data_IF_635248322993
#
_entry.id   IF_635248322993
#
_cell.length_a   1.000
_cell.length_b   1.000
_cell.length_c   1.000
_cell.angle_alpha   90.00
_cell.angle_beta   90.00
_cell.angle_gamma   90.00
#
_symmetry.space_group_name_H-M   'P 1'
#
loop_
_entity.id
_entity.type
_entity.pdbx_description
1 polymer ?
#
# COMPACT_ATOMS: atom_id res chain seq x y z
N UNK A 1 3.35 -29.28 22.82
CA UNK A 1 3.60 -27.98 21.44
C UNK A 1 3.23 -26.73 22.51
N UNK A 2 4.36 -26.09 22.54
CA UNK A 2 3.80 -25.08 23.93
C UNK A 2 3.50 -23.73 22.94
N UNK A 3 2.20 -23.13 23.21
CA UNK A 3 1.62 -22.32 22.19
C UNK A 3 2.42 -20.99 23.11
N UNK A 4 3.27 -20.38 22.38
CA UNK A 4 4.32 -19.61 22.28
C UNK A 4 3.57 -17.86 21.82
N UNK A 5 2.30 -17.87 22.38
CA UNK A 5 1.91 -16.71 22.01
C UNK A 5 1.83 -16.07 23.08
N UNK A 6 2.32 -14.68 22.91
CA UNK A 6 2.76 -13.61 23.78
C UNK A 6 1.52 -12.52 23.64
N UNK A 7 0.68 -11.86 24.56
CA UNK A 7 -0.03 -10.88 24.65
C UNK A 7 0.57 -9.44 23.90
N UNK A 8 0.19 -9.11 23.45
CA UNK A 8 0.34 -7.70 22.88
C UNK A 8 1.01 -6.40 23.13
N UNK A 9 1.76 -5.64 23.25
CA UNK A 9 1.96 -4.45 24.36
C UNK A 9 1.24 -3.34 24.54
N UNK A 10 0.54 -3.36 23.89
CA UNK A 10 -0.30 -2.14 23.52
C UNK A 10 -1.81 -2.41 23.62
N UNK A 11 -2.54 -3.82 23.69
CA UNK A 11 -3.64 -4.68 24.03
C UNK A 11 -3.56 -6.00 24.39
N UNK A 12 -3.85 -5.86 25.54
CA UNK A 12 -4.17 -7.10 26.34
C UNK A 12 -5.03 -8.48 25.89
N UNK A 13 -5.98 -8.21 25.03
CA UNK A 13 -6.85 -8.74 24.42
C UNK A 13 -6.15 -9.43 22.93
N UNK A 14 -5.78 -8.87 22.21
CA UNK A 14 -4.57 -9.44 20.78
C UNK A 14 -3.20 -10.34 21.61
N UNK A 15 -2.58 -11.21 21.13
CA UNK A 15 -1.26 -12.09 21.18
C UNK A 15 -0.86 -12.14 19.77
N UNK A 16 0.66 -12.23 19.92
CA UNK A 16 1.19 -12.54 18.75
C UNK A 16 2.23 -13.55 18.95
N UNK A 17 2.72 -14.57 17.71
CA UNK A 17 3.48 -15.25 17.89
C UNK A 17 4.94 -14.98 17.55
N UNK A 18 5.10 -13.56 16.68
CA UNK A 18 6.79 -12.89 16.16
C UNK A 18 6.44 -13.60 14.95
N UNK A 19 6.00 -14.81 14.14
CA UNK A 19 5.77 -14.71 12.82
C UNK A 19 4.48 -14.29 12.44
N UNK A 20 3.89 -13.06 12.18
CA UNK A 20 2.96 -12.08 12.12
C UNK A 20 3.81 -11.37 11.16
N UNK A 21 2.92 -10.61 10.11
CA UNK A 21 3.80 -9.26 9.73
C UNK A 21 3.73 -8.45 10.77
N UNK A 22 4.23 -7.19 10.35
CA UNK A 22 4.84 -6.57 11.04
C UNK A 22 3.86 -5.57 10.60
N UNK A 23 3.79 -4.40 11.83
CA UNK A 23 4.21 -4.15 13.13
C UNK A 23 3.94 -5.53 14.54
N UNK A 24 2.85 -6.07 14.13
CA UNK A 24 2.39 -7.09 14.66
C UNK A 24 3.06 -8.24 15.41
N UNK A 25 4.29 -8.65 14.22
CA UNK A 25 5.64 -9.14 14.98
C UNK A 25 6.17 -9.07 16.31
N UNK A 26 5.88 -7.19 16.29
CA UNK A 26 6.59 -6.44 17.68
C UNK A 26 5.65 -7.00 18.72
N UNK A 27 4.79 -7.50 18.77
CA UNK A 27 3.48 -7.83 19.57
C UNK A 27 2.78 -6.05 19.53
N UNK A 28 2.77 -5.43 18.80
CA UNK A 28 1.68 -4.12 18.30
C UNK A 28 0.75 -4.42 17.62
N UNK A 29 -0.42 -4.63 18.32
CA UNK A 29 -1.73 -5.04 17.59
C UNK A 29 -2.17 -3.56 16.93
N UNK A 30 -2.93 -3.50 15.79
CA UNK A 30 -3.05 -2.68 15.46
C UNK A 30 -4.75 -1.75 15.46
N UNK A 31 -5.43 -2.41 17.24
CA UNK A 31 -5.87 -1.79 17.75
C UNK A 31 -6.50 -0.79 18.70
N UNK A 32 -4.86 -0.68 19.19
CA UNK A 32 -4.50 0.14 20.31
C UNK A 32 -4.16 1.39 19.27
N UNK A 33 -3.89 1.81 17.91
CA UNK A 33 -3.84 3.01 17.28
C UNK A 33 -5.00 3.46 16.63
N UNK A 34 -4.83 4.83 16.32
CA UNK A 34 -5.75 5.53 15.68
C UNK A 34 -5.47 5.00 13.97
N UNK A 35 -6.72 4.99 13.58
CA UNK A 35 -6.49 4.94 11.93
C UNK A 35 -6.15 5.54 10.79
N UNK A 36 -4.74 5.16 10.14
CA UNK A 36 -3.72 6.14 9.36
C UNK A 36 -2.53 5.95 10.08
N UNK A 37 -2.61 5.35 11.35
CA UNK A 37 -0.88 6.13 12.59
C UNK A 37 -0.05 4.72 11.39
N UNK A 38 0.70 5.48 11.42
CA UNK A 38 1.86 4.30 10.88
C UNK A 38 3.17 4.40 11.83
N UNK A 39 3.72 3.37 11.04
CA UNK A 39 4.96 2.95 11.39
C UNK A 39 6.05 1.73 10.98
N UNK A 40 6.97 1.92 10.90
CA UNK A 40 7.95 1.30 10.66
C UNK A 40 8.05 -0.36 10.86
N UNK A 41 7.86 -1.64 9.72
CA UNK A 41 8.21 -2.39 10.33
C UNK A 41 9.98 -3.20 10.48
N UNK A 42 9.29 -4.51 10.54
CA UNK A 42 10.37 -5.26 10.49
C UNK A 42 11.23 -5.24 9.52
N UNK A 43 10.61 -5.26 7.96
CA UNK A 43 11.21 -5.08 6.72
C UNK A 43 11.82 -3.78 6.44
N UNK A 44 11.37 -2.58 7.41
CA UNK A 44 11.75 -1.51 7.13
C UNK A 44 11.03 -0.55 6.42
N UNK A 45 9.61 -1.35 6.05
CA UNK A 45 8.83 -0.29 5.39
C UNK A 45 7.69 0.00 6.00
N UNK A 46 7.24 0.67 6.01
CA UNK A 46 5.93 1.51 6.37
C UNK A 46 4.76 0.82 6.50
N UNK A 47 4.07 0.61 7.76
CA UNK A 47 2.50 0.44 8.01
C UNK A 47 1.87 1.25 8.19
N UNK A 48 0.66 1.29 8.29
CA UNK A 48 -0.57 2.34 8.57
C UNK A 48 -1.49 1.09 9.13
N UNK A 49 -2.41 1.58 10.10
CA UNK A 49 -3.51 1.10 10.53
C UNK A 49 -4.68 1.24 9.66
N UNK A 50 -5.24 0.29 9.14
CA UNK A 50 -6.68 0.24 8.11
C UNK A 50 -7.55 -0.27 9.18
N UNK A 51 -8.94 0.01 8.32
CA UNK A 51 -10.20 -0.46 8.56
C UNK A 51 -10.44 -1.79 7.42
N UNK A 52 -10.57 -3.09 8.22
CA UNK A 52 -11.15 -4.32 7.29
C UNK A 52 -11.52 -5.32 7.80
N UNK A 53 -12.59 -5.63 7.07
CA UNK A 53 -13.71 -6.04 8.04
C UNK A 53 -13.91 -5.92 9.20
N UNK A 54 -14.61 -4.49 9.57
CA UNK A 54 -14.68 -3.76 10.76
C UNK A 54 -13.73 -4.24 11.65
N UNK A 55 -12.56 -4.32 11.26
CA UNK A 55 -11.26 -4.55 12.15
C UNK A 55 -10.19 -3.80 11.70
N UNK A 56 -9.20 -3.07 12.93
CA UNK A 56 -8.41 -2.13 12.40
C UNK A 56 -6.82 -3.43 12.28
N UNK A 57 -6.56 -3.48 10.98
CA UNK A 57 -5.40 -4.37 10.47
C UNK A 57 -4.02 -3.21 10.14
N UNK A 58 -3.29 -3.87 10.32
CA UNK A 58 -1.88 -3.41 9.96
C UNK A 58 -2.02 -3.60 8.19
N UNK A 59 -1.60 -2.49 7.20
CA UNK A 59 -1.18 -2.74 5.89
C UNK A 59 -0.30 -2.04 5.29
N UNK A 60 0.93 -2.57 4.43
CA UNK A 60 1.48 -1.73 4.02
C UNK A 60 1.25 -0.12 3.49
N UNK A 61 2.09 0.68 3.78
CA UNK A 61 1.43 1.84 3.14
C UNK A 61 2.40 2.24 2.13
N UNK A 62 2.15 1.91 0.76
CA UNK A 62 2.50 2.04 -0.09
C UNK A 62 2.69 3.18 -0.88
N UNK A 63 1.84 3.52 -0.61
CA UNK A 63 1.99 5.53 -1.28
C UNK A 63 2.35 6.72 -0.63
N UNK A 64 3.39 6.29 0.31
CA UNK A 64 3.63 7.51 1.18
C UNK A 64 5.00 8.27 0.17
N UNK A 65 3.91 9.36 -0.87
CA UNK A 65 4.88 10.31 -1.07
C UNK A 65 5.34 11.13 -0.13
N UNK A 66 6.82 10.74 0.68
CA UNK A 66 7.14 11.79 2.04
C UNK A 66 7.07 13.47 1.16
N UNK A 67 6.37 13.82 1.92
CA UNK A 67 5.99 15.31 1.58
C UNK A 67 7.18 15.78 2.20
N UNK A 68 8.12 16.34 1.10
CA UNK A 68 9.51 16.81 1.78
C UNK A 68 9.17 18.24 1.82
N UNK A 69 9.21 18.52 3.00
CA UNK A 69 9.09 19.84 3.46
C UNK A 69 10.36 20.40 2.25
N UNK A 70 10.69 21.69 1.62
CA UNK A 70 12.02 22.12 0.93
C UNK A 70 12.02 23.37 2.02
N UNK A 71 13.42 23.20 2.45
CA UNK A 71 13.59 24.64 3.46
C UNK A 71 13.74 25.71 2.27
N UNK A 72 13.74 27.02 2.45
CA UNK A 72 14.07 27.93 1.65
C UNK A 72 15.06 28.34 1.90
N UNK A 73 15.97 28.12 0.73
CA UNK A 73 17.94 28.86 0.43
C UNK A 73 18.19 30.17 0.93
N UNK A 74 18.13 30.48 1.64
CA UNK A 74 18.32 31.48 2.29
C UNK A 74 20.10 31.73 1.91
N UNK A 75 19.89 32.69 0.38
CA UNK A 75 21.12 33.03 -0.04
C UNK A 75 21.63 33.94 0.63
N UNK A 76 22.70 33.82 1.84
CA UNK A 76 23.87 34.51 2.15
C UNK A 76 23.89 35.75 2.01
N UNK A 77 23.57 36.36 1.70
CA UNK A 77 24.16 38.02 0.89
C UNK A 77 23.22 39.39 1.97
N UNK A 78 22.74 39.14 2.62
CA UNK A 78 21.78 40.20 3.32
C UNK A 78 21.55 40.01 5.16
N UNK A 79 22.25 40.12 5.77
CA UNK A 79 22.64 40.14 7.47
C UNK A 79 23.84 40.24 7.40
N UNK A 80 24.31 41.56 8.10
CA UNK A 80 25.36 41.94 8.64
C UNK A 80 25.55 41.39 10.01
N UNK A 81 26.58 41.37 10.45
CA UNK A 81 27.12 40.85 11.69
C UNK A 81 26.57 41.44 12.95
N UNK A 82 26.10 40.61 14.07
CA UNK A 82 26.38 40.69 15.10
C UNK A 82 26.14 39.70 16.03
N UNK A 83 26.71 39.08 16.98
CA UNK A 83 27.12 37.86 17.73
C UNK A 83 25.83 37.23 18.83
N UNK A 84 26.08 35.75 18.88
CA UNK A 84 26.45 35.17 20.24
C UNK A 84 25.25 33.87 20.81
N UNK A 85 25.98 33.35 21.34
CA UNK A 85 25.37 31.73 22.30
C UNK A 85 25.08 30.52 21.40
N UNK A 86 25.77 29.74 21.94
CA UNK A 86 25.20 28.21 21.95
C UNK A 86 24.16 27.51 21.99
N UNK A 87 23.60 26.58 20.94
CA UNK A 87 23.61 24.93 21.88
C UNK A 87 23.65 23.62 20.73
N UNK A 88 23.84 22.86 21.56
CA UNK A 88 24.22 21.60 20.60
C UNK A 88 22.90 20.59 19.88
N UNK A 89 23.53 20.27 17.97
CA UNK A 89 22.81 19.07 17.95
C UNK A 89 23.56 18.77 16.84
N UNK A 90 24.37 17.03 16.68
CA UNK A 90 24.95 16.59 15.62
C UNK A 90 23.97 15.43 14.94
N UNK A 91 23.19 15.82 13.99
CA UNK A 91 22.32 14.89 13.68
C UNK A 91 22.92 14.30 11.63
N UNK A 92 23.82 13.49 11.29
CA UNK A 92 24.07 13.39 10.19
C UNK A 92 23.42 11.92 9.44
N UNK A 93 22.52 12.49 8.76
CA UNK A 93 22.30 11.23 7.58
C UNK A 93 23.07 11.28 6.70
N UNK A 94 24.06 9.91 6.57
CA UNK A 94 24.99 9.51 5.26
C UNK A 94 23.86 9.75 4.21
N UNK A 95 23.97 10.29 3.23
CA UNK A 95 23.05 9.77 1.67
C UNK A 95 23.64 8.75 1.00
N UNK A 96 22.75 7.69 1.17
CA UNK A 96 22.79 6.40 -0.11
C UNK A 96 21.83 6.69 -1.15
N UNK A 97 22.11 7.39 -2.33
CA UNK A 97 21.20 7.30 -3.12
C UNK A 97 20.90 5.99 -3.76
N UNK A 98 19.76 5.67 -3.80
CA UNK A 98 19.21 3.95 -4.31
C UNK A 98 18.43 4.70 -5.77
N UNK A 99 18.60 4.21 -6.68
CA UNK A 99 18.17 4.40 -8.42
C UNK A 99 16.37 3.48 -7.96
N UNK A 100 15.48 4.39 -8.19
CA UNK A 100 14.38 3.55 -8.02
C UNK A 100 14.05 3.10 -9.42
N UNK A 101 14.47 1.73 -9.60
CA UNK A 101 13.82 1.29 -11.17
C UNK A 101 12.19 0.55 -10.41
N UNK A 102 11.56 1.28 -11.22
CA UNK A 102 10.21 1.45 -11.21
C UNK A 102 10.04 -0.38 -11.88
N UNK A 103 9.51 -0.89 -10.52
CA UNK A 103 9.00 -2.34 -11.46
C UNK A 103 7.63 -2.78 -11.81
N UNK A 104 7.72 -2.54 -12.67
CA UNK A 104 6.75 -3.17 -13.87
C UNK A 104 6.11 -4.78 -13.66
N UNK A 105 4.53 -4.03 -12.74
CA UNK A 105 4.06 -5.46 -12.79
C UNK A 105 3.79 -6.07 -13.63
N UNK A 106 4.17 -7.16 -14.12
CA UNK A 106 3.64 -7.96 -14.44
C UNK A 106 2.46 -8.45 -14.79
N UNK A 107 1.19 -7.71 -16.10
CA UNK A 107 0.11 -7.76 -16.62
C UNK A 107 -0.19 -8.75 -16.57
N UNK A 108 -0.97 -9.79 -15.66
CA UNK A 108 -1.72 -11.29 -15.42
C UNK A 108 -2.82 -11.14 -16.66
N UNK A 109 -2.87 -12.44 -17.38
CA UNK A 109 -4.33 -12.80 -18.08
C UNK A 109 -5.29 -12.30 -17.44
N UNK A 110 -5.24 -12.08 -16.24
CA UNK A 110 -7.14 -11.93 -15.48
C UNK A 110 -6.84 -10.31 -15.77
N UNK A 111 -6.07 -9.30 -14.67
CA UNK A 111 -5.60 -7.96 -15.30
C UNK A 111 -6.05 -7.42 -16.57
N UNK A 112 -5.55 -8.47 -17.58
CA UNK A 112 -6.01 -7.53 -18.85
C UNK A 112 -7.25 -7.78 -19.13
N UNK A 113 -7.83 -8.98 -18.82
CA UNK A 113 -9.27 -9.33 -19.07
C UNK A 113 -10.40 -8.16 -18.38
N UNK A 114 -9.89 -8.52 -17.17
CA UNK A 114 -10.51 -7.16 -15.79
C UNK A 114 -11.14 -5.68 -16.60
N UNK A 115 -9.52 -5.77 -17.39
CA UNK A 115 -9.64 -3.99 -17.84
C UNK A 115 -10.35 -3.64 -18.88
N UNK A 116 -10.14 -5.09 -19.83
CA UNK A 116 -11.31 -4.79 -20.75
C UNK A 116 -12.61 -5.23 -20.85
N UNK A 117 -12.71 -5.84 -19.82
CA UNK A 117 -14.37 -6.46 -19.46
C UNK A 117 -15.35 -4.92 -18.79
N UNK A 118 -14.25 -4.15 -17.76
CA UNK A 118 -15.18 -3.13 -17.60
C UNK A 118 -14.90 -2.11 -18.58
N UNK A 119 -13.98 -1.92 -19.37
CA UNK A 119 -14.17 -0.91 -20.18
C UNK A 119 -15.36 -1.15 -21.59
N UNK A 120 -15.51 -2.28 -21.29
CA UNK A 120 -16.76 -3.06 -22.12
C UNK A 120 -17.80 -2.49 -21.89
N UNK A 121 -18.49 -2.83 -19.99
CA UNK A 121 -19.27 -2.65 -19.55
C UNK A 121 -19.33 -1.24 -19.50
N UNK A 122 -18.60 -0.17 -19.37
CA UNK A 122 -18.73 1.23 -18.95
C UNK A 122 -19.51 1.65 -20.06
N UNK A 123 -18.76 1.18 -21.27
CA UNK A 123 -19.13 1.77 -22.87
C UNK A 123 -20.27 1.54 -23.11
N UNK A 124 -21.12 0.25 -22.63
CA UNK A 124 -22.35 -0.29 -23.06
C UNK A 124 -23.57 0.08 -22.11
N UNK A 125 -23.26 0.24 -20.23
CA UNK A 125 -23.85 1.05 -19.39
C UNK A 125 -23.34 2.54 -19.15
N UNK A 126 -24.70 2.97 -20.36
CA UNK A 126 -23.84 4.76 -19.67
C UNK A 126 -24.48 4.96 -18.52
N UNK A 127 -25.35 4.59 -17.94
CA UNK A 127 -26.02 4.48 -16.51
C UNK A 127 -24.99 4.20 -15.67
N UNK A 128 -25.16 5.46 -14.30
CA UNK A 128 -23.78 6.05 -13.54
C UNK A 128 -23.91 4.20 -12.43
N UNK A 129 -24.13 3.15 -12.99
CA UNK A 129 -24.08 1.66 -12.50
C UNK A 129 -22.95 1.91 -11.56
N UNK A 130 -22.96 1.76 -10.45
CA UNK A 130 -21.83 1.63 -9.40
C UNK A 130 -20.70 0.36 -9.34
N UNK A 131 -19.49 1.47 -9.56
CA UNK A 131 -18.29 0.57 -10.11
C UNK A 131 -18.16 -1.00 -9.10
N UNK A 132 -18.44 -1.42 -8.27
CA UNK A 132 -18.65 -2.48 -7.10
C UNK A 132 -19.21 -3.29 -7.92
N UNK A 133 -20.16 -3.22 -8.75
CA UNK A 133 -21.24 -3.89 -9.23
C UNK A 133 -20.89 -4.46 -10.84
N UNK A 134 -20.32 -3.24 -11.07
CA UNK A 134 -19.39 -3.63 -12.75
C UNK A 134 -18.49 -4.67 -12.62
N UNK A 135 -17.34 -4.68 -11.25
CA UNK A 135 -16.65 -5.52 -11.09
C UNK A 135 -16.49 -6.90 -10.59
N UNK A 136 -18.10 -6.83 -9.55
CA UNK A 136 -17.99 -8.52 -9.84
C UNK A 136 -18.98 -8.88 -10.99
N UNK A 137 -19.81 -8.39 -11.82
CA UNK A 137 -19.86 -9.04 -13.19
C UNK A 137 -18.87 -9.19 -13.82
N UNK A 138 -17.85 -8.21 -14.05
CA UNK A 138 -16.62 -8.67 -14.35
C UNK A 138 -15.59 -9.93 -14.19
N UNK A 139 -15.57 -10.44 -13.04
CA UNK A 139 -15.42 -11.43 -11.68
C UNK A 139 -15.93 -12.67 -11.88
N UNK A 140 -17.53 -12.59 -12.02
CA UNK A 140 -18.46 -13.96 -12.58
C UNK A 140 -18.46 -14.18 -13.93
N UNK A 141 -18.22 -13.53 -14.86
CA UNK A 141 -17.67 -14.11 -16.41
C UNK A 141 -16.98 -14.06 -16.64
N UNK A 142 -15.63 -13.98 -15.65
CA UNK A 142 -14.19 -14.36 -15.97
C UNK A 142 -14.21 -15.75 -15.03
N UNK A 143 -14.91 -16.20 -14.50
CA UNK A 143 -15.26 -17.45 -13.41
C UNK A 143 -16.35 -18.46 -15.10
N UNK A 144 -17.03 -18.18 -15.25
CA UNK A 144 -17.99 -18.52 -16.73
C UNK A 144 -16.52 -18.97 -17.70
N UNK A 145 -16.07 -18.01 -18.10
CA UNK A 145 -15.12 -18.15 -18.96
C UNK A 145 -14.01 -19.29 -18.86
N UNK A 146 -13.52 -19.50 -17.82
CA UNK A 146 -12.44 -20.78 -16.96
C UNK A 146 -13.30 -21.93 -17.30
N UNK A 147 -14.60 -21.96 -17.50
CA UNK A 147 -14.86 -22.91 -18.01
C UNK A 147 -15.36 -23.33 -19.26
N UNK A 148 -14.92 -22.06 -20.20
CA UNK A 148 -14.89 -22.57 -21.50
C UNK A 148 -13.71 -22.19 -22.17
N UNK A 149 -12.22 -23.08 -22.19
CA UNK A 149 -11.53 -22.13 -22.87
C UNK A 149 -11.27 -22.05 -24.02
N UNK A 150 -11.91 -21.91 -24.78
CA UNK A 150 -11.99 -22.04 -26.33
C UNK A 150 -12.36 -20.80 -26.10
N UNK A 151 -13.66 -19.75 -25.98
CA UNK A 151 -13.91 -18.44 -25.35
C UNK A 151 -13.21 -17.73 -24.91
N UNK A 152 -12.21 -18.22 -23.67
CA UNK A 152 -11.61 -17.45 -23.18
C UNK A 152 -10.12 -16.94 -24.07
N UNK A 153 -9.65 -17.92 -24.76
CA UNK A 153 -8.56 -17.90 -26.19
C UNK A 153 -8.83 -16.82 -26.89
N UNK A 154 -10.26 -16.92 -27.28
CA UNK A 154 -10.74 -16.07 -28.64
C UNK A 154 -10.45 -14.83 -27.66
N UNK A 155 -11.06 -14.72 -26.56
CA UNK A 155 -11.19 -13.11 -26.16
C UNK A 155 -9.55 -12.46 -25.50
N UNK A 156 -9.07 -13.19 -25.03
CA UNK A 156 -7.21 -13.08 -24.29
C UNK A 156 -6.69 -12.92 -26.10
N UNK A 157 -6.79 -13.19 -27.16
CA UNK A 157 -6.31 -12.73 -28.61
C UNK A 157 -6.84 -11.65 -28.96
N UNK A 158 -8.35 -11.32 -28.59
CA UNK A 158 -8.43 -9.92 -29.02
C UNK A 158 -8.29 -8.68 -28.23
N UNK A 159 -8.13 -9.14 -26.80
CA UNK A 159 -7.01 -8.39 -26.25
C UNK A 159 -5.79 -7.96 -26.42
N UNK A 160 -4.95 -9.05 -26.95
CA UNK A 160 -3.65 -8.78 -27.30
C UNK A 160 -3.51 -7.79 -28.82
N UNK A 161 -4.77 -8.11 -29.33
CA UNK A 161 -4.34 -7.79 -30.96
C UNK A 161 -5.11 -6.37 -31.06
N UNK A 162 -5.42 -5.69 -29.80
CA UNK A 162 -5.41 -4.28 -29.62
C UNK A 162 -4.54 -3.27 -28.82
#
# INVERSE_FOLDING_TARGET
MKNSKSPCINVSTESYTGKEQSPKRFGLSAEGYDVGFEKEGFDKQIWCVQIKNNRKVWVRNINIVKITHEEPILTYSDVKNDADSNDELPSKPSATVIDVKETEKKKTDYNLFIKYYLDKLKAENKDKTPAKILFQSATQEWGRLKKSPEELKKIMELIKNK
#
